data_IF_122934332643
#
_entry.id   IF_122934332643
#
_cell.length_a   1.000
_cell.length_b   1.000
_cell.length_c   1.000
_cell.angle_alpha   90.00
_cell.angle_beta   90.00
_cell.angle_gamma   90.00
#
_symmetry.space_group_name_H-M   'P 1'
#
loop_
_entity.id
_entity.type
_entity.pdbx_description
1 polymer ?
#
# COMPACT_ATOMS: atom_id res chain seq x y z
N UNK A 1 -30.87 9.07 1.73
CA UNK A 1 -31.15 7.92 2.89
C UNK A 1 -31.04 6.62 1.77
N UNK A 2 -30.18 5.73 1.83
CA UNK A 2 -30.04 4.33 1.55
C UNK A 2 -31.59 3.54 1.65
N UNK A 3 -31.87 3.75 0.55
CA UNK A 3 -33.17 2.56 0.91
C UNK A 3 -32.58 1.02 1.35
N UNK A 4 -33.47 0.72 1.88
CA UNK A 4 -33.45 -0.99 2.18
C UNK A 4 -33.75 -1.77 0.95
N UNK A 5 -33.13 -3.11 1.16
CA UNK A 5 -33.36 -3.89 -0.34
C UNK A 5 -34.44 -4.56 -0.25
N UNK A 6 -35.15 -4.98 -1.42
CA UNK A 6 -36.50 -5.70 -1.37
C UNK A 6 -36.30 -6.94 -1.36
N UNK A 7 -35.26 -7.25 -1.81
CA UNK A 7 -34.58 -8.96 -1.53
C UNK A 7 -33.50 -8.80 -0.92
N UNK A 8 -33.41 -9.38 0.05
CA UNK A 8 -32.13 -10.33 0.92
C UNK A 8 -31.62 -10.85 0.67
N UNK A 9 -29.78 -10.50 0.24
CA UNK A 9 -29.33 -11.73 -0.47
C UNK A 9 -28.40 -12.33 0.86
N UNK A 10 -27.89 -13.47 0.59
CA UNK A 10 -26.61 -13.65 1.42
C UNK A 10 -25.35 -13.97 0.46
N UNK A 11 -24.32 -13.22 1.13
CA UNK A 11 -23.15 -12.34 0.42
C UNK A 11 -21.79 -13.14 0.73
N UNK A 12 -20.93 -13.72 0.40
CA UNK A 12 -19.82 -13.60 0.43
C UNK A 12 -18.92 -13.08 0.27
N UNK A 13 -17.75 -12.17 1.17
CA UNK A 13 -16.85 -11.22 0.54
C UNK A 13 -15.39 -11.62 1.11
N UNK A 14 -14.64 -12.21 0.25
CA UNK A 14 -13.13 -12.63 0.59
C UNK A 14 -12.36 -11.45 0.47
N UNK A 15 -11.45 -11.33 1.70
CA UNK A 15 -10.55 -9.95 1.49
C UNK A 15 -11.20 -8.80 2.39
N UNK A 16 -10.61 -8.20 3.64
CA UNK A 16 -11.10 -7.29 4.59
C UNK A 16 -10.31 -6.06 4.38
N UNK A 17 -9.44 -5.85 3.06
CA UNK A 17 -8.97 -4.72 2.57
C UNK A 17 -9.81 -3.43 2.83
N UNK A 18 -9.65 -2.51 2.27
CA UNK A 18 -10.67 -1.24 2.00
C UNK A 18 -11.62 -1.88 0.82
N UNK A 19 -11.35 -2.28 -0.10
CA UNK A 19 -12.71 -2.75 -1.29
C UNK A 19 -13.74 -3.73 -0.30
N UNK A 20 -13.24 -4.95 -0.03
CA UNK A 20 -14.10 -5.66 1.02
C UNK A 20 -14.74 -5.17 2.62
N UNK A 21 -14.18 -3.81 2.72
CA UNK A 21 -14.71 -3.81 4.17
C UNK A 21 -16.06 -2.63 3.59
N UNK A 22 -15.38 -1.86 2.66
CA UNK A 22 -16.55 -0.74 2.06
C UNK A 22 -17.49 -1.09 1.43
N UNK A 23 -18.03 -2.62 0.38
CA UNK A 23 -18.43 -3.39 -0.22
C UNK A 23 -19.30 -3.93 1.38
N UNK A 24 -18.72 -4.34 2.12
CA UNK A 24 -19.58 -5.34 3.57
C UNK A 24 -20.22 -4.43 4.72
N UNK A 25 -19.87 -3.01 4.72
CA UNK A 25 -20.72 -2.16 5.25
C UNK A 25 -21.56 -1.52 4.91
N UNK A 26 -21.65 -1.33 3.13
CA UNK A 26 -22.56 -0.78 2.41
C UNK A 26 -23.85 -1.76 1.87
N UNK A 27 -23.94 -2.86 1.84
CA UNK A 27 -24.05 -4.29 1.35
C UNK A 27 -25.06 -4.16 3.11
N UNK A 28 -24.10 -4.11 3.88
CA UNK A 28 -24.84 -5.32 5.40
C UNK A 28 -26.03 -3.71 5.76
N UNK A 29 -25.28 -2.38 5.65
CA UNK A 29 -26.42 -1.27 5.71
C UNK A 29 -27.69 -1.40 4.76
N UNK A 30 -27.68 -1.99 3.72
CA UNK A 30 -28.92 -1.87 2.97
C UNK A 30 -29.70 -3.20 3.06
N UNK A 31 -29.43 -3.85 4.36
CA UNK A 31 -30.08 -5.38 4.66
C UNK A 31 -29.56 -6.46 4.60
N UNK A 32 -28.50 -6.96 3.42
CA UNK A 32 -28.04 -8.31 3.21
C UNK A 32 -27.63 -9.04 4.12
N UNK A 33 -27.75 -10.15 4.23
CA UNK A 33 -26.75 -11.30 5.32
C UNK A 33 -25.44 -11.30 4.81
N UNK A 34 -24.19 -10.63 5.20
CA UNK A 34 -22.65 -10.37 4.38
C UNK A 34 -22.08 -11.62 5.77
N UNK A 35 -20.97 -12.06 4.49
CA UNK A 35 -20.17 -13.46 5.49
C UNK A 35 -18.58 -12.37 5.00
N UNK A 36 -17.68 -11.77 5.73
CA UNK A 36 -16.62 -11.46 5.17
C UNK A 36 -15.31 -11.90 5.75
N UNK A 37 -14.57 -12.85 4.94
CA UNK A 37 -13.73 -13.54 4.85
C UNK A 37 -12.28 -12.98 4.91
N UNK A 38 -11.47 -13.04 5.70
CA UNK A 38 -9.94 -12.45 6.05
C UNK A 38 -9.19 -13.58 6.31
N UNK A 39 -8.11 -13.82 5.44
CA UNK A 39 -7.03 -14.66 5.66
C UNK A 39 -5.84 -14.26 7.09
N UNK A 40 -5.73 -13.35 7.26
CA UNK A 40 -4.80 -12.70 8.41
C UNK A 40 -6.10 -12.57 9.50
N UNK A 41 -5.00 -12.40 10.69
CA UNK A 41 -5.74 -12.44 12.14
C UNK A 41 -6.69 -10.70 12.12
N UNK A 42 -6.17 -9.59 11.35
CA UNK A 42 -7.10 -8.14 11.27
C UNK A 42 -7.38 -8.11 10.23
N UNK A 43 -8.28 -7.53 10.05
CA UNK A 43 -8.93 -6.45 9.06
C UNK A 43 -7.68 -5.58 8.64
N UNK A 44 -7.71 -4.96 7.62
CA UNK A 44 -7.27 -3.85 6.52
C UNK A 44 -6.40 -4.15 5.45
N UNK A 45 -5.96 -5.14 4.96
CA UNK A 45 -5.01 -5.33 4.14
C UNK A 45 -4.12 -4.58 3.54
N UNK A 46 -3.78 -3.59 2.74
CA UNK A 46 -2.62 -2.81 2.35
C UNK A 46 -3.06 -1.52 3.68
N UNK A 47 -4.36 -1.13 4.20
CA UNK A 47 -3.77 0.01 5.04
C UNK A 47 -3.13 -0.51 6.25
N UNK A 48 -2.75 -1.99 6.57
CA UNK A 48 -1.87 -2.34 7.28
C UNK A 48 -0.41 -2.01 6.90
N UNK A 49 0.10 -1.53 5.92
CA UNK A 49 1.33 -1.18 5.54
C UNK A 49 1.15 0.44 5.19
N UNK A 50 -0.09 0.76 4.82
CA UNK A 50 0.01 2.14 4.66
C UNK A 50 0.34 2.74 6.10
N UNK A 51 -0.09 2.61 7.09
CA UNK A 51 -0.35 3.14 8.51
C UNK A 51 1.20 3.04 9.06
N UNK A 52 2.16 2.37 8.77
CA UNK A 52 3.39 1.90 9.14
C UNK A 52 4.66 3.13 8.28
N UNK A 53 3.68 4.33 7.50
CA UNK A 53 4.15 5.27 6.79
C UNK A 53 4.20 6.40 7.33
N UNK A 54 4.99 7.03 7.38
CA UNK A 54 5.00 8.64 8.38
C UNK A 54 3.93 9.15 7.65
N UNK A 55 3.14 10.38 8.64
CA UNK A 55 2.07 11.04 8.25
C UNK A 55 1.14 9.95 7.71
N UNK A 56 1.22 8.72 7.57
CA UNK A 56 0.17 8.03 7.36
C UNK A 56 -1.08 7.18 8.51
N UNK A 57 -0.61 7.30 9.39
CA UNK A 57 -0.58 6.28 10.72
C UNK A 57 -2.18 6.69 11.15
N UNK A 58 -2.79 7.87 10.39
CA UNK A 58 -4.51 7.97 10.48
C UNK A 58 -5.54 6.83 9.75
N UNK A 59 -4.51 6.03 9.22
CA UNK A 59 -5.48 4.72 8.61
C UNK A 59 -5.53 3.99 9.64
N UNK A 60 -5.13 3.97 10.67
CA UNK A 60 -5.28 3.00 12.08
C UNK A 60 -7.15 3.56 12.42
N UNK A 61 -7.09 4.72 12.03
CA UNK A 61 -8.66 5.28 12.88
C UNK A 61 -9.78 4.85 11.55
N UNK A 62 -9.05 4.67 10.16
CA UNK A 62 -9.94 4.07 9.42
C UNK A 62 -10.39 2.96 9.86
N UNK A 63 -9.22 1.79 9.78
CA UNK A 63 -9.33 0.60 10.18
C UNK A 63 -10.31 0.47 11.76
N UNK A 64 -10.36 1.11 12.58
CA UNK A 64 -11.20 1.01 13.83
C UNK A 64 -12.41 1.59 13.36
N UNK A 65 -13.02 2.51 12.78
CA UNK A 65 -14.10 2.70 12.08
C UNK A 65 -15.04 1.59 11.33
N UNK A 66 -13.72 1.06 10.41
CA UNK A 66 -14.64 -0.21 9.80
C UNK A 66 -14.83 -1.15 10.73
N UNK A 67 -13.97 -1.41 11.32
CA UNK A 67 -14.30 -2.60 12.49
C UNK A 67 -15.39 -2.50 13.58
N UNK A 68 -15.99 -1.18 14.12
CA UNK A 68 -17.27 -0.71 14.59
C UNK A 68 -18.56 -0.65 13.44
N UNK A 69 -18.12 -0.50 12.53
CA UNK A 69 -19.20 -0.76 11.82
C UNK A 69 -19.61 -2.13 11.28
N UNK A 70 -18.86 -2.87 10.75
CA UNK A 70 -18.77 -4.29 10.50
C UNK A 70 -19.83 -5.09 12.10
N UNK A 71 -19.22 -4.64 13.09
CA UNK A 71 -20.05 -5.26 14.47
C UNK A 71 -21.42 -4.42 14.56
N UNK A 72 -21.31 -3.09 13.90
CA UNK A 72 -23.16 -2.57 14.15
C UNK A 72 -24.19 -2.89 13.17
N UNK A 73 -23.60 -3.40 12.18
CA UNK A 73 -24.27 -3.86 10.95
C UNK A 73 -24.33 -5.27 11.09
N UNK A 74 -23.24 -6.37 12.06
CA UNK A 74 -24.08 -7.44 11.88
C UNK A 74 -23.21 -8.09 10.77
N UNK A 75 -22.18 -7.84 10.25
CA UNK A 75 -21.40 -8.59 9.34
C UNK A 75 -20.72 -9.42 10.01
N UNK A 76 -21.13 -10.70 9.24
CA UNK A 76 -19.97 -11.71 9.82
C UNK A 76 -18.74 -12.04 9.63
N UNK A 77 -17.52 -11.36 10.69
CA UNK A 77 -16.18 -11.37 10.31
C UNK A 77 -15.42 -12.72 10.34
N UNK A 78 -14.96 -13.27 9.97
CA UNK A 78 -14.09 -14.40 9.81
C UNK A 78 -12.67 -14.50 9.69
N UNK A 79 -12.00 -13.61 11.06
CA UNK A 79 -10.63 -13.60 10.83
C UNK A 79 -9.95 -14.96 11.01
N UNK A 80 -8.46 -14.76 9.84
CA UNK A 80 -7.75 -16.08 10.47
C UNK A 80 -8.41 -17.08 8.99
N UNK A 81 -9.30 -16.77 8.20
CA UNK A 81 -9.89 -17.57 7.49
C UNK A 81 -9.45 -17.73 6.33
N UNK A 82 -8.66 -18.55 5.81
CA UNK A 82 -7.90 -18.60 3.92
C UNK A 82 -8.72 -19.72 3.23
N UNK A 83 -10.10 -18.96 2.67
CA UNK A 83 -11.33 -19.51 1.81
C UNK A 83 -10.77 -20.46 0.37
N UNK A 84 -11.62 -21.54 0.04
CA UNK A 84 -11.17 -22.28 -1.25
C UNK A 84 -12.21 -22.09 -2.09
N UNK A 85 -12.24 -22.53 -3.01
CA UNK A 85 -13.45 -22.20 -3.96
C UNK A 85 -15.00 -23.03 -3.23
N UNK A 86 -14.38 -24.63 -2.65
CA UNK A 86 -15.28 -25.54 -2.14
C UNK A 86 -16.45 -24.88 -0.97
N UNK A 87 -15.32 -24.13 -0.39
CA UNK A 87 -16.22 -23.43 1.10
C UNK A 87 -17.39 -22.54 0.54
N UNK A 88 -17.09 -21.86 -0.50
CA UNK A 88 -17.78 -20.24 -1.15
C UNK A 88 -18.64 -21.58 -1.73
N UNK A 89 -18.97 -22.47 -2.62
CA UNK A 89 -20.07 -23.22 -2.89
C UNK A 89 -20.89 -23.97 -1.58
N UNK A 90 -20.26 -24.75 -1.50
CA UNK A 90 -20.82 -25.03 0.23
C UNK A 90 -21.04 -24.23 1.08
N UNK A 91 -20.81 -22.89 0.93
CA UNK A 91 -21.40 -21.56 1.64
C UNK A 91 -22.81 -21.10 0.96
N UNK A 92 -23.61 -21.60 0.06
CA UNK A 92 -24.32 -21.42 -0.65
C UNK A 92 -24.75 -19.73 -0.71
N UNK A 93 -24.02 -19.13 -0.86
CA UNK A 93 -24.51 -17.54 -0.81
C UNK A 93 -24.91 -17.29 -2.50
N UNK A 94 -25.93 -16.43 -2.65
CA UNK A 94 -26.29 -15.99 -3.72
C UNK A 94 -25.02 -14.99 -4.75
N UNK A 95 -24.53 -14.48 -4.00
CA UNK A 95 -23.20 -13.68 -4.88
C UNK A 95 -21.69 -13.99 -3.93
N UNK A 96 -20.59 -13.77 -4.57
CA UNK A 96 -19.41 -14.01 -4.11
C UNK A 96 -18.80 -12.62 -4.29
N UNK A 97 -18.37 -11.90 -3.49
CA UNK A 97 -17.24 -10.45 -3.87
C UNK A 97 -15.61 -10.77 -3.84
N UNK A 98 -15.25 -10.63 -4.93
CA UNK A 98 -13.88 -11.27 -4.51
C UNK A 98 -13.08 -9.97 -4.43
N UNK A 99 -12.61 -9.43 -3.18
CA UNK A 99 -11.91 -8.09 -2.17
C UNK A 99 -10.04 -8.50 -2.20
N UNK A 100 -9.55 -9.54 -2.86
CA UNK A 100 -8.46 -10.51 -2.23
C UNK A 100 -7.34 -9.50 -2.64
N UNK A 101 -7.71 -8.12 -3.64
CA UNK A 101 -6.20 -7.44 -3.67
C UNK A 101 -5.41 -7.41 -4.50
N UNK A 102 -4.01 -7.75 -4.28
CA UNK A 102 -3.02 -7.50 -5.78
C UNK A 102 -2.09 -8.33 -4.84
N UNK A 103 -0.83 -8.95 -5.84
CA UNK A 103 0.25 -9.09 -5.56
C UNK A 103 1.31 -8.46 -5.84
N UNK A 104 2.89 -8.44 -5.16
CA UNK A 104 3.85 -7.35 -5.83
C UNK A 104 4.35 -8.28 -7.34
N UNK A 105 4.26 -7.24 -8.18
CA UNK A 105 4.83 -7.56 -9.50
C UNK A 105 6.43 -7.78 -9.32
N UNK A 106 6.79 -8.94 -9.88
CA UNK A 106 8.37 -8.97 -9.29
C UNK A 106 9.20 -8.56 -11.43
N UNK A 107 9.80 -7.79 -11.12
CA UNK A 107 10.64 -7.55 -12.90
C UNK A 107 11.63 -8.37 -13.02
N UNK A 108 11.83 -8.82 -14.21
CA UNK A 108 12.59 -9.61 -15.32
C UNK A 108 14.07 -9.10 -15.30
N UNK A 109 14.74 -9.02 -13.52
CA UNK A 109 16.39 -8.68 -13.68
C UNK A 109 17.28 -9.74 -13.02
N UNK A 110 18.52 -9.71 -14.14
CA UNK A 110 19.05 -10.74 -13.48
C UNK A 110 19.31 -10.85 -12.09
N UNK A 111 19.48 -11.91 -11.16
CA UNK A 111 19.55 -11.87 -9.74
C UNK A 111 18.74 -11.30 -9.18
N UNK A 112 17.38 -11.58 -9.68
CA UNK A 112 15.77 -11.16 -8.72
C UNK A 112 15.77 -12.20 -7.70
N UNK A 113 16.17 -13.50 -7.63
CA UNK A 113 16.27 -14.12 -6.91
C UNK A 113 17.33 -13.72 -5.61
N UNK A 114 18.18 -12.74 -5.55
CA UNK A 114 19.38 -13.09 -5.10
C UNK A 114 18.86 -12.77 -3.86
N UNK A 115 19.75 -12.87 -2.01
CA UNK A 115 19.10 -13.00 -0.89
C UNK A 115 18.97 -11.23 -0.64
N UNK A 116 19.87 -10.61 -1.14
CA UNK A 116 19.55 -8.88 -1.21
C UNK A 116 18.41 -8.49 -1.17
N UNK A 117 17.34 -9.06 -1.98
CA UNK A 117 16.34 -8.86 -2.80
C UNK A 117 15.32 -8.81 -1.88
N UNK A 118 14.46 -8.10 -0.99
CA UNK A 118 12.93 -7.50 -0.10
C UNK A 118 11.86 -7.39 -1.51
N UNK A 119 10.60 -8.01 -1.72
CA UNK A 119 9.33 -7.05 -1.90
C UNK A 119 8.98 -6.18 -0.65
N UNK A 120 8.24 -4.76 -1.07
CA UNK A 120 7.75 -4.29 -0.66
C UNK A 120 6.92 -4.37 0.82
N UNK A 121 5.95 -5.55 0.40
CA UNK A 121 5.59 -6.62 1.74
C UNK A 121 6.53 -7.19 2.35
N UNK A 122 7.17 -7.76 2.42
CA UNK A 122 8.58 -7.99 3.11
C UNK A 122 8.89 -7.14 4.25
N UNK A 123 9.03 -5.97 3.62
CA UNK A 123 9.57 -4.37 4.57
C UNK A 123 8.00 -4.35 5.59
N UNK A 124 7.43 -3.81 4.93
CA UNK A 124 5.88 -3.19 5.52
C UNK A 124 5.41 -4.21 6.20
N UNK A 125 4.93 -5.49 5.89
CA UNK A 125 4.11 -6.64 6.34
C UNK A 125 4.95 -7.38 7.34
N UNK A 126 5.89 -7.70 7.07
CA UNK A 126 6.42 -8.98 7.53
C UNK A 126 7.52 -8.33 8.47
N UNK A 127 7.84 -7.35 8.25
CA UNK A 127 8.93 -6.63 9.33
C UNK A 127 10.46 -7.29 8.85
N UNK A 128 10.70 -6.83 7.41
CA UNK A 128 12.41 -8.01 7.02
C UNK A 128 13.34 -7.07 7.62
N UNK A 129 14.70 -7.50 8.34
CA UNK A 129 15.44 -6.14 8.55
C UNK A 129 16.41 -5.58 7.40
N UNK A 130 16.56 -4.65 7.21
CA UNK A 130 16.95 -3.50 5.98
C UNK A 130 18.34 -3.12 6.51
N UNK A 131 19.15 -3.15 6.34
CA UNK A 131 20.35 -2.56 6.04
C UNK A 131 20.57 -1.28 6.05
N UNK A 132 21.80 -0.27 6.29
CA UNK A 132 21.92 0.64 5.88
C UNK A 132 22.18 1.50 4.59
N UNK A 133 22.34 0.83 3.53
CA UNK A 133 22.53 1.29 1.79
C UNK A 133 21.01 0.45 1.30
N UNK A 134 20.01 0.97 0.75
CA UNK A 134 19.21 0.55 0.01
C UNK A 134 18.60 0.85 -1.60
N UNK A 135 18.89 0.07 -2.42
CA UNK A 135 18.14 0.24 -3.71
C UNK A 135 16.16 0.26 -3.72
N UNK A 136 16.16 1.26 -3.92
CA UNK A 136 13.91 1.15 -4.22
C UNK A 136 14.22 0.81 -5.52
N UNK A 137 13.75 -0.04 -6.18
CA UNK A 137 13.13 -0.63 -7.35
C UNK A 137 11.74 0.39 -8.12
N UNK A 138 11.19 0.91 -8.60
CA UNK A 138 10.02 1.99 -8.57
C UNK A 138 9.96 2.66 -7.66
N UNK A 139 9.58 4.00 -8.59
CA UNK A 139 9.46 5.24 -8.02
C UNK A 139 8.21 5.78 -8.73
N UNK A 140 7.06 4.67 -8.11
CA UNK A 140 5.81 5.21 -7.73
C UNK A 140 5.55 5.46 -6.52
N UNK A 141 3.93 5.23 -5.64
CA UNK A 141 3.45 5.67 -4.60
C UNK A 141 4.04 4.90 -3.80
N UNK A 142 4.20 3.77 -3.56
CA UNK A 142 4.61 2.40 -2.93
C UNK A 142 6.38 2.77 -3.05
N UNK A 143 7.11 2.97 -3.77
CA UNK A 143 8.22 3.39 -3.76
C UNK A 143 8.85 4.34 -2.89
N UNK A 144 7.91 5.37 -2.80
CA UNK A 144 7.80 6.98 -2.24
C UNK A 144 7.94 6.63 -0.96
N UNK A 145 6.77 5.88 -0.08
CA UNK A 145 6.18 5.45 0.97
C UNK A 145 7.09 4.36 1.90
N UNK A 146 7.76 3.32 0.72
CA UNK A 146 8.99 2.51 1.49
C UNK A 146 10.13 3.82 1.28
N UNK A 147 10.49 4.10 0.29
CA UNK A 147 11.44 5.34 1.03
C UNK A 147 11.38 6.24 2.21
N UNK A 148 10.06 6.76 2.49
CA UNK A 148 10.17 7.38 3.68
C UNK A 148 9.73 6.62 4.90
N UNK A 149 9.33 5.29 4.87
CA UNK A 149 9.30 4.49 6.46
C UNK A 149 10.85 4.03 6.31
N UNK A 150 11.50 3.80 5.03
CA UNK A 150 13.13 3.28 5.89
C UNK A 150 13.85 4.29 6.17
N UNK A 151 13.97 5.55 5.91
CA UNK A 151 14.25 6.50 6.61
C UNK A 151 13.98 7.10 7.91
N UNK A 152 13.20 6.61 8.54
CA UNK A 152 12.91 6.20 10.08
C UNK A 152 13.71 5.90 10.45
N UNK A 153 14.56 5.96 12.19
CA UNK A 153 15.19 5.82 12.57
C UNK A 153 14.37 4.51 13.54
N UNK A 154 13.75 3.64 13.74
CA UNK A 154 12.90 2.31 14.48
C UNK A 154 12.95 2.55 15.73
N UNK A 155 13.93 3.34 16.34
CA UNK A 155 14.00 3.74 18.38
C UNK A 155 13.74 5.29 18.01
N UNK A 156 13.26 6.31 17.12
CA UNK A 156 12.78 7.29 17.27
C UNK A 156 11.18 6.90 16.95
N UNK A 157 9.96 7.81 17.84
CA UNK A 157 8.81 8.04 17.30
C UNK A 157 8.50 8.66 16.19
N UNK A 158 7.74 8.01 15.26
CA UNK A 158 7.46 8.21 13.89
C UNK A 158 7.18 10.23 13.62
N UNK A 159 7.81 10.67 13.56
CA UNK A 159 7.60 12.33 13.07
C UNK A 159 6.08 12.87 12.43
N UNK A 160 5.42 12.03 11.96
CA UNK A 160 3.86 11.91 12.06
C UNK A 160 3.35 12.23 13.25
N UNK A 161 3.69 11.36 14.24
CA UNK A 161 3.13 11.46 15.24
C UNK A 161 3.91 11.98 16.49
N UNK A 162 4.95 13.08 16.20
CA UNK A 162 5.55 14.03 17.04
C UNK A 162 5.51 15.25 16.77
N UNK A 163 4.80 16.18 16.89
CA UNK A 163 4.68 17.54 16.22
C UNK A 163 6.20 18.34 15.97
N UNK A 164 6.87 17.95 17.53
CA UNK A 164 7.80 18.91 17.97
C UNK A 164 8.97 18.29 16.89
N UNK A 165 8.90 17.47 16.32
CA UNK A 165 10.20 16.47 15.54
C UNK A 165 9.39 17.13 13.76
N UNK A 166 8.43 16.88 13.68
CA UNK A 166 7.62 17.97 12.41
C UNK A 166 8.18 18.82 12.13
N UNK A 167 7.71 19.68 13.37
CA UNK A 167 8.38 21.27 12.92
C UNK A 167 9.87 21.96 12.50
N UNK A 168 10.08 20.94 13.53
CA UNK A 168 12.19 20.95 13.19
C UNK A 168 12.50 20.62 12.30
N UNK A 169 11.95 19.13 11.36
CA UNK A 169 12.05 19.21 10.24
C UNK A 169 12.04 19.75 9.10
N UNK A 170 10.52 20.49 9.42
CA UNK A 170 10.41 21.61 8.49
C UNK A 170 10.70 22.80 8.30
N UNK A 171 11.59 22.87 9.45
CA UNK A 171 12.11 24.11 10.27
C UNK A 171 11.03 25.66 10.65
N UNK A 172 10.16 25.19 10.88
CA UNK A 172 8.79 25.72 11.65
C UNK A 172 9.03 26.76 12.82
N UNK A 173 9.55 27.83 12.97
CA UNK A 173 9.24 28.67 14.45
C UNK A 173 8.25 29.10 14.84
N UNK A 174 7.79 28.36 15.95
CA UNK A 174 7.10 28.09 16.51
C UNK A 174 6.69 29.16 17.73
N UNK A 175 7.84 30.24 18.17
CA UNK A 175 8.06 31.45 18.87
C UNK A 175 7.64 32.73 17.31
N UNK A 176 7.40 32.32 16.58
CA UNK A 176 6.86 33.57 15.39
C UNK A 176 7.56 34.57 15.28
N UNK A 177 9.01 34.30 15.75
CA UNK A 177 9.72 35.90 15.83
C UNK A 177 10.34 36.34 14.65
N UNK A 178 10.25 35.63 13.88
CA UNK A 178 10.65 36.08 12.50
C UNK A 178 9.10 36.23 11.13
N UNK A 179 9.41 36.84 10.45
CA UNK A 179 8.67 36.64 9.22
C UNK A 179 8.56 35.43 8.64
N UNK A 180 7.12 34.66 8.24
CA UNK A 180 6.91 33.93 7.81
C UNK A 180 6.84 32.41 8.34
N UNK A 181 7.50 32.96 9.58
CA UNK A 181 7.26 31.70 10.65
C UNK A 181 8.24 30.44 10.60
N UNK A 182 9.71 31.34 9.83
CA UNK A 182 10.31 29.81 9.57
C UNK A 182 11.84 30.29 10.72
N UNK A 183 12.58 29.44 10.65
CA UNK A 183 13.60 29.63 11.59
C UNK A 183 14.91 29.96 10.62
N UNK A 184 15.80 30.41 10.67
CA UNK A 184 16.99 30.80 9.49
C UNK A 184 18.18 29.66 9.03
N UNK A 185 18.02 28.83 9.98
CA UNK A 185 18.65 27.60 9.86
C UNK A 185 18.07 26.49 10.28
N UNK A 186 17.86 25.48 9.41
CA UNK A 186 16.98 24.02 9.32
C UNK A 186 18.80 23.16 9.63
N UNK A 187 18.84 22.31 10.68
CA UNK A 187 19.82 21.82 11.20
C UNK A 187 19.36 20.31 10.16
N UNK A 188 20.54 20.05 9.70
CA UNK A 188 20.62 19.03 8.23
C UNK A 188 21.35 17.79 9.37
N UNK A 189 20.38 16.90 9.76
CA UNK A 189 20.39 15.46 10.47
C UNK A 189 21.32 14.28 9.32
N UNK A 190 21.98 13.29 9.63
CA UNK A 190 22.96 12.02 8.48
C UNK A 190 21.32 11.44 8.60
N UNK A 191 20.46 11.17 7.57
CA UNK A 191 19.97 9.77 7.13
C UNK A 191 20.26 8.80 7.96
N UNK A 192 19.26 7.94 8.77
CA UNK A 192 19.40 6.75 9.24
C UNK A 192 19.60 5.71 8.14
N UNK A 193 19.48 6.03 6.61
CA UNK A 193 19.94 4.99 5.95
C UNK A 193 19.85 6.06 4.25
N UNK A 194 21.19 5.31 3.58
CA UNK A 194 21.31 5.56 2.41
C UNK A 194 20.49 5.26 1.19
N UNK A 195 20.06 5.86 0.29
CA UNK A 195 18.85 5.15 -0.61
C UNK A 195 18.89 5.48 -1.44
N UNK A 196 18.83 4.98 -2.90
CA UNK A 196 18.51 5.38 -4.15
C UNK A 196 17.22 4.70 -4.54
N UNK A 197 16.46 6.31 -4.88
CA UNK A 197 15.03 5.56 -5.30
C UNK A 197 15.26 5.68 -6.95
N UNK A 198 14.90 4.37 -7.62
CA UNK A 198 15.19 4.13 -9.05
C UNK A 198 14.06 4.34 -9.70
N UNK A 199 14.00 5.00 -11.24
CA UNK A 199 13.11 4.46 -11.62
C UNK A 199 13.74 3.90 -13.27
N UNK A 200 12.78 3.73 -14.25
CA UNK A 200 13.30 3.28 -15.70
C UNK A 200 12.84 4.28 -16.62
N UNK A 201 11.64 5.18 -16.07
CA UNK A 201 11.58 6.35 -16.98
C UNK A 201 12.45 7.46 -17.36
N UNK A 202 12.35 8.53 -17.68
CA UNK A 202 13.32 9.85 -17.70
C UNK A 202 12.83 10.69 -17.05
N UNK A 203 11.03 10.25 -17.10
CA UNK A 203 10.78 11.50 -16.12
C UNK A 203 10.89 11.81 -14.59
N UNK A 204 10.66 12.85 -14.43
CA UNK A 204 10.34 13.42 -12.86
C UNK A 204 9.88 12.03 -12.35
N UNK A 205 11.01 11.51 -11.03
CA UNK A 205 10.17 10.97 -10.39
C UNK A 205 8.91 11.47 -9.47
N UNK A 206 8.20 10.40 -9.34
CA UNK A 206 6.92 10.55 -8.79
C UNK A 206 5.79 11.72 -9.32
N UNK A 207 6.00 11.60 -10.76
CA UNK A 207 5.00 12.50 -11.71
C UNK A 207 3.63 12.00 -11.08
N UNK A 208 3.25 10.36 -10.68
CA UNK A 208 2.09 10.36 -10.62
C UNK A 208 1.21 10.09 -9.33
N UNK A 209 2.13 11.12 -8.16
CA UNK A 209 1.61 11.09 -7.00
C UNK A 209 0.59 11.92 -6.89
N UNK A 210 0.02 11.97 -5.88
CA UNK A 210 -1.22 13.26 -5.82
C UNK A 210 -1.20 14.78 -5.76
N UNK A 211 -1.88 15.53 -7.11
CA UNK A 211 -0.97 17.00 -7.47
C UNK A 211 -0.96 17.88 -6.78
N UNK A 212 -1.80 17.64 -5.45
CA UNK A 212 -1.54 18.48 -4.19
C UNK A 212 -0.38 18.07 -3.03
N UNK A 213 0.03 17.13 -3.04
CA UNK A 213 0.97 16.63 -1.80
C UNK A 213 1.91 15.80 -2.45
N UNK A 214 2.02 15.67 -4.03
CA UNK A 214 3.35 14.85 -4.28
C UNK A 214 4.80 15.88 -4.35
N UNK A 215 4.32 17.23 -4.61
CA UNK A 215 5.62 17.98 -4.14
C UNK A 215 6.11 17.68 -3.16
N UNK A 216 5.49 17.64 -1.86
CA UNK A 216 5.80 17.67 -0.82
C UNK A 216 6.86 16.34 -0.29
N UNK A 217 6.05 15.63 -0.62
CA UNK A 217 6.48 14.03 -0.72
C UNK A 217 8.29 13.89 -1.29
N UNK A 218 8.40 14.36 -2.52
CA UNK A 218 9.37 14.27 -3.40
C UNK A 218 10.68 15.38 -2.36
N UNK A 219 10.17 16.20 -1.57
CA UNK A 219 10.61 17.82 -1.26
C UNK A 219 11.46 16.95 0.07
N UNK A 220 10.62 15.89 0.46
CA UNK A 220 10.78 15.45 1.95
C UNK A 220 11.86 14.43 1.63
N UNK A 221 11.79 13.51 0.91
CA UNK A 221 13.26 12.50 0.34
C UNK A 221 14.14 12.96 -0.04
N UNK A 222 14.00 14.60 -0.69
CA UNK A 222 15.24 15.03 -1.06
C UNK A 222 16.19 15.89 -0.03
N UNK A 223 15.10 16.32 0.68
CA UNK A 223 16.11 16.78 2.25
C UNK A 223 16.30 15.98 2.86
N UNK A 224 15.95 14.33 3.16
CA UNK A 224 16.33 13.71 3.55
C UNK A 224 17.26 12.47 2.65
N UNK A 225 18.39 13.20 2.14
CA UNK A 225 19.26 13.10 1.18
C UNK A 225 19.00 11.72 0.46
N UNK A 226 17.94 11.05 -0.16
CA UNK A 226 17.52 10.26 -0.93
C UNK A 226 18.30 10.69 -2.74
N UNK A 227 18.99 9.33 -2.85
CA UNK A 227 19.23 9.72 -4.22
C UNK A 227 18.24 9.60 -5.08
N UNK A 228 17.64 10.16 -5.93
CA UNK A 228 16.87 9.82 -7.07
C UNK A 228 17.09 9.71 -8.74
N UNK A 229 17.27 8.74 -8.88
CA UNK A 229 18.25 8.04 -10.49
C UNK A 229 16.48 7.93 -11.07
N UNK A 230 16.60 9.14 -12.23
CA UNK A 230 15.28 8.13 -13.56
C UNK A 230 16.33 7.76 -14.74
N UNK A 231 15.60 7.39 -15.45
CA UNK A 231 15.85 6.86 -16.74
C UNK A 231 16.94 5.91 -16.73
N UNK A 232 16.65 4.65 -15.22
CA UNK A 232 17.91 3.78 -15.36
C UNK A 232 17.17 2.21 -16.11
N UNK A 233 18.48 2.28 -16.54
CA UNK A 233 18.65 0.65 -17.09
C UNK A 233 18.86 -0.51 -15.60
N UNK A 234 18.29 -1.74 -15.03
CA UNK A 234 18.50 -2.67 -14.47
C UNK A 234 19.47 -3.61 -15.24
N UNK A 235 20.34 -3.62 -15.00
CA UNK A 235 20.92 -5.11 -15.60
C UNK A 235 21.43 -6.45 -14.63
N UNK A 236 21.88 -6.25 -13.40
CA UNK A 236 21.78 -7.33 -12.72
C UNK A 236 22.59 -7.12 -11.28
N UNK A 237 21.58 -7.76 -10.42
CA UNK A 237 21.93 -7.54 -9.18
C UNK A 237 22.55 -8.56 -8.06
N UNK A 238 23.34 -9.06 -7.56
CA UNK A 238 24.47 -9.15 -7.27
C UNK A 238 25.61 -9.37 -5.96
N UNK A 239 26.11 -9.54 -5.38
CA UNK A 239 27.20 -9.72 -4.09
C UNK A 239 27.63 -8.10 -3.38
N UNK A 240 27.61 -7.62 -4.49
CA UNK A 240 28.30 -6.05 -4.89
C UNK A 240 27.06 -5.30 -3.97
N UNK A 241 25.88 -5.53 -4.94
CA UNK A 241 24.48 -5.03 -5.30
C UNK A 241 23.91 -4.49 -6.52
N UNK A 242 23.57 -3.65 -6.87
CA UNK A 242 22.31 -3.27 -8.10
C UNK A 242 23.35 -2.84 -9.01
N UNK A 243 23.59 -3.17 -10.20
CA UNK A 243 24.42 -2.80 -11.30
C UNK A 243 23.21 -2.25 -12.37
N UNK A 244 23.99 -0.99 -12.66
CA UNK A 244 22.67 -0.14 -13.57
C UNK A 244 23.43 0.46 -14.80
N UNK A 245 22.65 1.14 -15.77
CA UNK A 245 22.89 1.67 -17.11
C UNK A 245 22.31 2.99 -16.01
N UNK A 246 23.10 4.34 -16.55
CA UNK A 246 22.81 5.43 -16.09
C UNK A 246 23.40 6.44 -16.85
N UNK A 247 22.42 7.25 -17.24
CA UNK A 247 23.19 8.70 -18.51
C UNK A 247 24.33 7.52 -19.48
N UNK A 248 24.16 6.29 -20.03
CA UNK A 248 24.84 5.86 -20.78
C UNK A 248 25.78 4.90 -20.04
N UNK A 249 26.54 5.37 -18.49
CA UNK A 249 27.45 4.73 -18.00
C UNK A 249 26.85 3.53 -17.47
N UNK A 250 27.67 2.49 -16.86
CA UNK A 250 27.48 1.19 -16.32
C UNK A 250 28.12 1.45 -14.89
N UNK A 251 27.13 1.11 -14.19
CA UNK A 251 27.27 1.37 -12.95
C UNK A 251 27.41 0.31 -11.20
N UNK A 252 27.78 0.50 -10.51
CA UNK A 252 27.29 -0.51 -9.69
C UNK A 252 26.56 0.16 -8.13
N UNK A 253 25.46 0.42 -7.58
CA UNK A 253 24.80 0.68 -6.58
C UNK A 253 25.54 -0.14 -5.51
N UNK A 254 26.29 0.01 -4.51
CA UNK A 254 26.65 -0.55 -3.40
C UNK A 254 26.02 -0.53 -2.54
N UNK A 255 24.66 -1.59 -2.07
CA UNK A 255 23.90 -2.09 -1.48
C UNK A 255 23.75 -2.74 0.00
N UNK A 256 23.14 -3.21 0.36
CA UNK A 256 22.93 -4.06 1.30
C UNK A 256 21.68 -5.08 1.08
N UNK A 257 20.57 -4.12 0.63
CA UNK A 257 19.24 -4.81 -0.08
C UNK A 257 18.92 -3.78 -1.26
N UNK A 258 17.70 -4.65 -1.87
CA UNK A 258 17.40 -4.04 -2.93
C UNK A 258 15.84 -4.19 -2.89
N UNK A 259 15.35 -3.44 -2.62
CA UNK A 259 13.80 -3.65 -2.55
C UNK A 259 12.46 -3.52 -4.03
N UNK A 260 11.97 -4.21 -3.87
CA UNK A 260 11.12 -4.25 -5.52
C UNK A 260 9.45 -3.71 -5.31
N UNK A 261 9.35 -2.57 -5.93
CA UNK A 261 8.17 -1.32 -5.56
C UNK A 261 7.61 -1.20 -6.95
N UNK A 262 8.04 -2.39 -8.02
CA UNK A 262 7.51 -1.89 -9.36
C UNK A 262 6.15 -2.13 -9.97
N UNK A 263 5.14 -1.84 -9.20
CA UNK A 263 3.91 -2.37 -9.23
C UNK A 263 3.34 -3.57 -8.97
N UNK A 264 2.44 -3.60 -9.23
CA UNK A 264 1.13 -4.76 -8.69
C UNK A 264 0.59 -5.48 -9.75
N UNK A 265 -0.24 -6.37 -9.36
CA UNK A 265 -0.67 -7.76 -10.23
C UNK A 265 -2.17 -8.00 -9.56
N UNK A 266 -3.52 -7.87 -9.96
CA UNK A 266 -4.51 -8.47 -9.43
C UNK A 266 -4.42 -9.90 -8.79
N UNK A 267 -5.08 -10.28 -7.67
CA UNK A 267 -5.34 -11.70 -7.29
C UNK A 267 -6.43 -11.80 -7.32
N UNK A 268 -6.51 -13.30 -8.47
CA UNK A 268 -8.10 -13.51 -8.76
C UNK A 268 -7.83 -15.11 -9.41
N UNK A 269 -7.06 -15.33 -7.71
CA UNK A 269 -7.09 -17.08 -7.54
C UNK A 269 -8.51 -17.81 -7.81
N UNK A 270 -9.15 -17.13 -7.26
CA UNK A 270 -10.82 -18.31 -7.13
C UNK A 270 -11.27 -18.08 -8.36
N UNK A 271 -11.42 -16.49 -8.94
CA UNK A 271 -12.64 -16.48 -9.98
C UNK A 271 -12.78 -17.30 -10.99
N UNK A 272 -11.08 -18.06 -11.46
CA UNK A 272 -12.00 -18.87 -13.12
C UNK A 272 -12.96 -20.54 -12.87
N UNK A 273 -12.08 -20.71 -11.10
CA UNK A 273 -13.04 -21.67 -10.71
C UNK A 273 -14.75 -21.49 -10.09
N UNK A 274 -14.98 -20.35 -9.48
CA UNK A 274 -16.15 -19.67 -9.51
C UNK A 274 -17.01 -19.32 -10.62
N UNK A 275 -16.60 -19.06 -10.92
CA UNK A 275 -17.17 -18.55 -12.75
C UNK A 275 -17.27 -19.98 -13.22
N UNK A 276 -16.51 -20.67 -13.57
CA UNK A 276 -16.78 -22.29 -14.14
C UNK A 276 -18.06 -22.96 -13.08
N UNK A 277 -18.08 -22.52 -12.31
CA UNK A 277 -18.76 -23.41 -11.50
C UNK A 277 -20.62 -22.47 -11.33
N UNK A 278 -20.78 -21.55 -12.50
CA UNK A 278 -22.02 -20.71 -12.22
C UNK A 278 -21.97 -19.84 -11.08
N UNK A 279 -21.17 -19.74 -10.36
CA UNK A 279 -21.46 -18.84 -9.31
C UNK A 279 -21.24 -17.36 -9.56
N UNK A 280 -22.34 -16.22 -9.22
CA UNK A 280 -22.56 -14.87 -9.42
C UNK A 280 -21.15 -14.45 -8.87
N UNK A 281 -20.35 -14.03 -9.39
CA UNK A 281 -18.54 -13.69 -8.65
C UNK A 281 -18.58 -12.26 -9.68
N UNK A 282 -18.05 -11.20 -8.41
CA UNK A 282 -17.83 -10.11 -8.84
C UNK A 282 -16.42 -9.65 -8.50
N UNK A 283 -15.55 -8.83 -9.17
CA UNK A 283 -14.26 -8.51 -8.61
C UNK A 283 -14.72 -6.64 -8.35
N UNK A 284 -13.53 -6.67 -7.33
CA UNK A 284 -13.61 -5.48 -6.86
C UNK A 284 -12.30 -4.90 -6.32
N UNK A 285 -12.03 -3.54 -6.71
CA UNK A 285 -10.43 -3.18 -5.92
C UNK A 285 -9.38 -3.77 -6.58
N UNK A 286 -8.48 -4.28 -6.29
CA UNK A 286 -7.06 -4.73 -6.20
C UNK A 286 -7.41 -6.03 -7.47
N UNK A 287 -7.75 -6.77 -7.03
CA UNK A 287 -8.45 -7.92 -7.35
C UNK A 287 -8.97 -7.38 -8.97
N UNK A 288 -9.88 -6.18 -9.24
CA UNK A 288 -10.36 -6.05 -10.53
C UNK A 288 -9.49 -5.53 -11.26
N UNK A 289 -8.91 -4.14 -10.80
CA UNK A 289 -7.69 -3.45 -11.33
C UNK A 289 -6.74 -3.16 -10.62
N UNK A 290 -5.19 -3.70 -10.62
CA UNK A 290 -4.19 -2.82 -9.84
C UNK A 290 -3.42 -1.98 -10.20
N UNK A 291 -4.14 -1.06 -11.77
CA UNK A 291 -2.92 -0.28 -12.12
C UNK A 291 -3.61 1.18 -11.56
N UNK A 292 -2.92 2.14 -10.86
CA UNK A 292 -3.24 3.17 -10.43
C UNK A 292 -4.19 3.13 -9.46
N UNK A 293 -4.62 1.97 -8.79
CA UNK A 293 -5.45 2.05 -7.59
C UNK A 293 -5.12 2.30 -6.63
N UNK A 294 -5.46 3.69 -6.15
CA UNK A 294 -5.67 4.23 -4.25
C UNK A 294 -6.90 3.54 -3.92
N UNK A 295 -6.57 3.56 -2.05
CA UNK A 295 -7.87 3.73 -1.71
C UNK A 295 -9.26 4.18 -1.68
N UNK A 296 -9.09 5.50 -2.15
CA UNK A 296 -10.20 5.95 -2.51
C UNK A 296 -11.11 4.87 -3.64
N UNK A 297 -10.77 4.87 -4.99
CA UNK A 297 -10.55 3.97 -6.08
C UNK A 297 -11.47 2.83 -5.17
N UNK A 298 -10.70 2.07 -4.87
CA UNK A 298 -11.65 1.43 -4.14
C UNK A 298 -12.45 0.97 -3.59
N UNK A 299 -12.29 1.44 -2.49
CA UNK A 299 -13.98 2.13 -1.58
C UNK A 299 -14.87 2.94 -2.73
N UNK A 300 -14.83 3.35 -3.34
CA UNK A 300 -15.88 4.06 -4.08
C UNK A 300 -16.39 2.49 -5.26
N UNK A 301 -15.61 2.09 -5.56
CA UNK A 301 -15.88 0.91 -6.65
C UNK A 301 -16.72 -0.38 -5.99
N UNK A 302 -16.43 -0.55 -4.80
CA UNK A 302 -16.80 -1.70 -3.84
C UNK A 302 -18.18 -0.88 -3.31
N UNK A 303 -18.50 0.26 -2.95
CA UNK A 303 -19.38 0.59 -2.47
C UNK A 303 -20.62 1.30 -3.84
N UNK A 304 -20.44 1.31 -5.03
CA UNK A 304 -21.02 1.36 -6.00
C UNK A 304 -21.98 -0.15 -6.67
N UNK A 305 -20.70 -1.08 -6.10
CA UNK A 305 -21.35 -2.47 -6.28
C UNK A 305 -22.30 -2.97 -5.51
N UNK A 306 -21.83 -2.49 -4.26
CA UNK A 306 -23.07 -2.91 -3.24
C UNK A 306 -24.44 -2.11 -3.03
N UNK A 307 -24.62 -0.77 -3.94
CA UNK A 307 -25.70 -0.26 -4.33
C UNK A 307 -26.83 -0.64 -5.75
N UNK A 308 -26.06 -1.43 -6.18
CA UNK A 308 -26.55 -1.90 -7.13
C UNK A 308 -27.20 -3.50 -7.37
N UNK A 309 -26.54 -4.13 -5.94
CA UNK A 309 -27.13 -5.89 -5.29
C UNK A 309 -28.05 -5.66 -5.01
#
# INVERSE_FOLDING_TARGET
MEEKVEKVKKIAVVGAGPAGLAFSFAAAKRGHQVTLYESEKSIGGQFNMAKKVPGKEEFEETLRYYGEMMKKWGVQLKLGTRVETNDLLLGEYDEVILATGVNPRVPKIKGIGHPKVLLYTDVLKKGAEVGKRVAVIGAGGIGFDVSEFLLQDPSKVSTGLDKTEYFKKWGVDTSQARPGGLVEKIEEEEPFRSIYLCQRKASKLGIGLGKTTGWAHRLSLKKDGVHMLAGVEYKEINDQGLVIIHNGEEKTLEVDHVIICSGQTPKRNLFPELEEAGVKVHLVGGAHEAKELDAKGAIKEATLLALKI
#
